data_IF_373736813670
#
_entry.id   IF_373736813670
#
_cell.length_a   1.000
_cell.length_b   1.000
_cell.length_c   1.000
_cell.angle_alpha   90.00
_cell.angle_beta   90.00
_cell.angle_gamma   90.00
#
_symmetry.space_group_name_H-M   'P 1'
#
loop_
_entity.id
_entity.type
_entity.pdbx_description
1 polymer ?
#
# COMPACT_ATOMS: atom_id res chain seq x y z
N UNK A 1 -5.69 -14.74 24.67
CA UNK A 1 -6.72 -13.89 25.27
C UNK A 1 -7.99 -13.29 24.21
N UNK A 2 -8.64 -13.87 24.52
CA UNK A 2 -10.24 -13.95 23.92
C UNK A 2 -10.75 -12.20 23.97
N UNK A 3 -10.03 -12.00 22.97
CA UNK A 3 -10.61 -10.36 22.35
C UNK A 3 -12.49 -10.43 22.82
N UNK A 4 -12.95 -10.24 24.03
CA UNK A 4 -14.70 -10.35 23.80
C UNK A 4 -14.85 -8.90 23.26
N UNK A 5 -15.89 -8.79 21.89
CA UNK A 5 -16.16 -8.14 21.44
C UNK A 5 -17.27 -7.25 22.42
N UNK A 6 -16.99 -5.91 22.54
CA UNK A 6 -18.09 -5.65 23.50
C UNK A 6 -19.50 -5.30 23.41
N UNK A 7 -20.58 -6.05 24.13
CA UNK A 7 -21.45 -6.35 24.09
C UNK A 7 -22.25 -5.56 23.72
N UNK A 8 -21.98 -4.20 24.40
CA UNK A 8 -22.66 -2.55 24.47
C UNK A 8 -22.79 -2.23 22.66
N UNK A 9 -21.35 -2.14 22.61
CA UNK A 9 -21.01 -1.72 20.83
C UNK A 9 -21.61 -2.83 19.94
N UNK A 10 -21.83 -4.18 19.71
CA UNK A 10 -22.90 -4.38 19.41
C UNK A 10 -23.69 -4.52 19.18
N UNK A 11 -24.41 -4.17 20.60
CA UNK A 11 -26.00 -3.64 20.52
C UNK A 11 -26.37 -1.85 19.74
N UNK A 12 -24.90 -1.25 19.84
CA UNK A 12 -24.89 -0.08 19.20
C UNK A 12 -24.82 -0.06 17.47
N UNK A 13 -24.08 -1.02 17.26
CA UNK A 13 -24.07 -1.61 16.03
C UNK A 13 -25.40 -2.06 14.95
N UNK A 14 -25.70 -3.07 15.84
CA UNK A 14 -27.05 -3.44 15.60
C UNK A 14 -28.16 -2.78 15.69
N UNK A 15 -28.28 -1.44 16.51
CA UNK A 15 -28.94 -0.70 16.35
C UNK A 15 -28.82 0.66 14.94
N UNK A 16 -27.76 0.64 14.40
CA UNK A 16 -27.27 1.36 13.42
C UNK A 16 -28.04 1.11 12.28
N UNK A 17 -29.00 2.14 11.77
CA UNK A 17 -29.59 1.80 10.26
C UNK A 17 -28.37 1.62 8.90
N UNK A 18 -28.86 1.35 8.00
CA UNK A 18 -27.46 1.27 7.04
C UNK A 18 -26.62 2.46 6.86
N UNK A 19 -27.42 3.03 6.20
CA UNK A 19 -27.01 4.66 6.38
C UNK A 19 -26.24 4.98 7.32
N UNK A 20 -26.55 5.34 8.86
CA UNK A 20 -25.42 5.45 9.91
C UNK A 20 -24.42 4.46 10.08
N UNK A 21 -24.14 3.31 9.36
CA UNK A 21 -22.96 1.96 9.66
C UNK A 21 -22.03 2.88 8.22
N UNK A 22 -22.91 3.04 7.52
CA UNK A 22 -21.93 3.76 6.12
C UNK A 22 -21.23 4.80 6.86
N UNK A 23 -21.67 5.76 7.71
CA UNK A 23 -21.30 7.21 8.04
C UNK A 23 -20.16 6.82 9.50
N UNK A 24 -20.28 5.51 9.78
CA UNK A 24 -19.35 5.63 11.39
C UNK A 24 -18.13 5.64 10.71
N UNK A 25 -17.27 4.91 9.65
CA UNK A 25 -15.99 5.37 8.95
C UNK A 25 -15.98 6.69 8.32
N UNK A 26 -16.77 7.78 8.47
CA UNK A 26 -16.91 8.80 8.02
C UNK A 26 -16.62 9.59 9.06
N UNK A 27 -17.06 9.39 10.25
CA UNK A 27 -17.01 10.38 11.58
C UNK A 27 -18.27 10.27 12.12
N UNK A 28 -19.58 9.85 11.69
CA UNK A 28 -20.72 10.05 12.50
C UNK A 28 -20.69 9.17 13.59
N UNK A 29 -21.40 9.94 14.70
CA UNK A 29 -21.90 9.63 16.12
C UNK A 29 -23.46 9.66 16.42
N UNK A 30 -23.79 8.30 16.61
CA UNK A 30 -25.11 8.94 17.25
C UNK A 30 -25.43 8.93 18.91
N UNK A 31 -26.11 10.13 19.34
CA UNK A 31 -26.09 10.06 20.49
C UNK A 31 -26.47 8.77 21.22
N UNK A 32 -27.79 8.15 21.23
CA UNK A 32 -28.14 7.01 21.90
C UNK A 32 -26.80 5.90 22.05
N UNK A 33 -25.99 6.19 21.71
CA UNK A 33 -25.12 4.92 21.72
C UNK A 33 -24.21 5.23 22.90
N UNK A 34 -23.39 3.93 23.40
CA UNK A 34 -22.73 3.48 24.58
C UNK A 34 -21.94 4.81 24.95
N UNK A 35 -21.35 5.36 26.01
CA UNK A 35 -20.61 6.25 25.99
C UNK A 35 -19.29 6.03 25.66
N UNK A 36 -18.44 4.49 26.10
CA UNK A 36 -17.70 3.70 25.60
C UNK A 36 -17.31 4.11 24.13
N UNK A 37 -18.17 3.54 23.45
CA UNK A 37 -18.41 3.36 21.72
C UNK A 37 -18.31 5.00 21.13
N UNK A 38 -18.90 5.96 21.41
CA UNK A 38 -18.45 7.00 21.20
C UNK A 38 -17.41 7.62 21.79
N UNK A 39 -16.55 7.44 22.71
CA UNK A 39 -15.14 7.78 23.10
C UNK A 39 -14.43 6.89 22.27
N UNK A 40 -14.48 6.16 21.95
CA UNK A 40 -13.72 5.07 20.97
C UNK A 40 -13.67 5.96 19.44
N UNK A 41 -14.59 6.18 19.11
CA UNK A 41 -15.16 6.65 17.67
C UNK A 41 -14.67 8.29 17.63
N UNK A 42 -14.57 9.00 18.82
CA UNK A 42 -14.42 10.31 18.70
C UNK A 42 -12.78 10.54 19.49
N UNK A 43 -12.37 9.66 19.49
CA UNK A 43 -10.91 8.74 19.68
C UNK A 43 -10.04 8.97 18.02
N UNK A 44 -10.48 8.50 17.50
CA UNK A 44 -10.46 8.07 16.18
C UNK A 44 -10.50 9.26 15.19
N UNK A 45 -11.50 9.99 15.48
CA UNK A 45 -11.79 11.21 14.52
C UNK A 45 -10.98 12.59 14.82
N UNK A 46 -10.82 12.69 16.21
CA UNK A 46 -9.77 13.59 16.64
C UNK A 46 -8.56 13.39 16.14
N UNK A 47 -7.89 12.16 15.73
CA UNK A 47 -6.28 12.07 14.95
C UNK A 47 -6.62 11.93 13.36
N UNK A 48 -7.13 12.57 13.27
CA UNK A 48 -7.67 12.61 11.83
C UNK A 48 -6.83 13.91 10.87
N UNK A 49 -5.89 13.59 10.12
CA UNK A 49 -5.33 14.09 9.22
C UNK A 49 -5.65 15.06 8.04
N UNK A 50 -5.84 16.27 7.89
CA UNK A 50 -6.19 16.78 7.03
C UNK A 50 -4.79 16.97 5.54
N UNK A 51 -5.24 16.43 4.46
CA UNK A 51 -4.05 16.47 3.35
C UNK A 51 -4.72 17.25 2.27
N UNK A 52 -3.42 17.64 1.98
CA UNK A 52 -3.30 18.43 0.43
C UNK A 52 -3.94 18.19 -0.65
N UNK A 53 -4.53 18.21 -1.41
CA UNK A 53 -5.59 17.14 -2.00
C UNK A 53 -4.84 17.32 -3.47
N UNK A 54 -4.37 16.50 -4.67
CA UNK A 54 -3.89 16.83 -5.91
C UNK A 54 -4.58 16.52 -6.77
N UNK A 55 -5.36 17.06 -7.93
CA UNK A 55 -5.57 16.48 -8.80
C UNK A 55 -5.42 17.04 -10.44
N UNK A 56 -4.72 15.93 -11.66
CA UNK A 56 -4.50 16.52 -12.86
C UNK A 56 -5.75 17.64 -13.10
N UNK A 57 -5.22 18.43 -13.69
CA UNK A 57 -6.17 19.29 -14.47
C UNK A 57 -6.39 18.67 -15.48
N UNK A 58 -7.77 18.74 -16.18
CA UNK A 58 -8.31 18.32 -17.45
C UNK A 58 -7.63 17.70 -18.40
N UNK A 59 -6.60 18.25 -18.47
CA UNK A 59 -5.66 17.25 -19.90
C UNK A 59 -6.13 15.64 -20.09
N UNK A 60 -5.85 15.40 -21.20
CA UNK A 60 -6.47 14.53 -22.11
C UNK A 60 -5.58 12.98 -21.49
N UNK A 61 -6.31 12.09 -21.13
CA UNK A 61 -5.95 11.14 -20.28
C UNK A 61 -5.42 9.91 -22.17
N UNK A 62 -3.96 10.15 -22.04
CA UNK A 62 -3.85 9.28 -23.34
C UNK A 62 -3.91 7.43 -22.61
N UNK A 63 -4.87 6.89 -23.32
CA UNK A 63 -5.17 5.76 -23.19
C UNK A 63 -3.96 4.54 -23.44
N UNK A 64 -3.75 4.09 -22.10
CA UNK A 64 -2.53 2.80 -22.43
C UNK A 64 -3.37 1.84 -22.55
N UNK A 65 -3.40 1.20 -23.64
CA UNK A 65 -3.60 -0.32 -23.94
C UNK A 65 -3.33 -1.47 -22.99
N UNK A 66 -4.44 -1.92 -22.40
CA UNK A 66 -4.22 -3.37 -21.56
C UNK A 66 -4.08 -2.59 -19.45
N UNK A 67 -4.26 -1.61 -19.43
CA UNK A 67 -4.31 -0.76 -18.11
C UNK A 67 -5.37 -0.88 -17.81
N UNK A 68 -5.86 -1.19 -16.26
CA UNK A 68 -7.77 -1.08 -16.14
C UNK A 68 -7.68 0.72 -15.44
N UNK A 69 -8.98 0.67 -15.27
CA UNK A 69 -9.03 2.39 -14.87
C UNK A 69 -8.63 3.09 -13.79
N UNK A 70 -8.35 2.18 -12.40
CA UNK A 70 -8.02 2.77 -11.32
C UNK A 70 -6.40 2.86 -11.39
N UNK A 71 -5.42 1.99 -11.91
CA UNK A 71 -4.02 1.89 -12.32
C UNK A 71 -3.83 3.34 -13.50
N UNK A 72 -4.70 3.29 -14.49
CA UNK A 72 -4.63 4.60 -15.22
C UNK A 72 -5.20 5.69 -14.38
N UNK A 73 -5.40 6.03 -13.44
CA UNK A 73 -5.81 7.26 -12.47
C UNK A 73 -4.76 7.50 -11.92
N UNK A 74 -3.88 6.36 -11.52
CA UNK A 74 -2.76 6.11 -10.43
C UNK A 74 -1.74 6.82 -11.17
N UNK A 75 -1.71 6.17 -12.48
CA UNK A 75 -0.71 6.29 -13.76
C UNK A 75 -0.64 7.85 -14.06
N UNK A 76 -1.64 8.67 -13.96
CA UNK A 76 -2.10 9.62 -14.89
C UNK A 76 -2.03 11.44 -13.50
N UNK A 77 -1.88 10.87 -12.82
CA UNK A 77 -1.86 11.74 -11.70
C UNK A 77 -0.34 12.02 -11.34
N UNK A 78 0.30 10.54 -11.32
CA UNK A 78 1.49 10.33 -10.54
C UNK A 78 2.08 11.31 -12.05
N UNK A 79 2.19 10.61 -13.08
CA UNK A 79 2.74 11.53 -14.18
C UNK A 79 2.58 13.33 -14.66
N UNK A 80 1.70 13.43 -13.97
CA UNK A 80 1.52 14.68 -13.52
C UNK A 80 2.36 15.81 -12.46
N UNK A 81 1.83 14.67 -11.48
CA UNK A 81 2.92 15.21 -10.55
C UNK A 81 4.42 15.39 -10.69
N UNK A 82 4.84 14.23 -11.35
CA UNK A 82 6.30 14.13 -11.51
C UNK A 82 6.94 15.37 -12.35
N UNK A 83 5.73 15.89 -13.49
CA UNK A 83 6.11 16.59 -14.33
C UNK A 83 6.36 18.16 -13.80
N UNK A 84 5.27 17.99 -12.70
CA UNK A 84 5.04 19.78 -11.82
C UNK A 84 6.71 19.52 -10.63
N UNK A 85 6.73 18.67 -9.93
CA UNK A 85 8.32 18.49 -9.25
C UNK A 85 9.68 18.45 -10.32
N UNK A 86 9.85 17.97 -11.71
CA UNK A 86 10.87 17.01 -11.69
C UNK A 86 10.73 17.84 -13.27
N UNK A 87 12.22 18.73 -13.37
CA UNK A 87 12.55 18.94 -15.10
C UNK A 87 12.80 18.07 -15.67
N UNK A 88 12.56 18.47 -17.18
CA UNK A 88 13.11 17.60 -18.27
C UNK A 88 14.32 16.84 -18.31
N UNK A 89 15.23 17.75 -18.04
CA UNK A 89 17.01 17.51 -17.92
C UNK A 89 17.19 16.44 -17.03
N UNK A 90 16.37 16.21 -15.93
CA UNK A 90 16.78 14.92 -15.04
C UNK A 90 16.40 13.67 -15.59
N UNK A 91 16.92 12.47 -14.94
CA UNK A 91 17.24 11.18 -15.31
C UNK A 91 15.78 10.52 -14.69
N UNK A 92 15.10 9.71 -14.56
CA UNK A 92 14.08 9.72 -13.30
C UNK A 92 14.24 7.81 -13.72
N UNK A 93 14.61 7.30 -12.78
CA UNK A 93 14.85 6.10 -12.14
C UNK A 93 13.52 5.50 -11.62
N UNK A 94 12.79 4.77 -11.95
CA UNK A 94 11.60 4.27 -11.84
C UNK A 94 11.56 2.70 -11.23
N UNK A 95 11.70 3.10 -9.82
CA UNK A 95 11.98 1.50 -8.72
C UNK A 95 10.27 0.93 -8.50
N UNK A 96 10.71 -0.18 -9.04
CA UNK A 96 9.89 -1.24 -9.34
C UNK A 96 8.07 -0.76 -10.26
N UNK A 97 9.54 -0.67 -11.66
CA UNK A 97 8.39 0.06 -12.86
C UNK A 97 7.65 -1.15 -12.97
N UNK A 98 7.87 -2.30 -13.00
CA UNK A 98 6.20 -3.89 -13.38
C UNK A 98 6.72 -3.94 -15.07
N UNK A 99 5.72 -3.56 -15.27
CA UNK A 99 5.44 -3.44 -16.54
C UNK A 99 6.10 -1.91 -17.53
N UNK A 100 6.05 -1.01 -16.76
CA UNK A 100 6.83 0.11 -17.82
C UNK A 100 5.46 1.26 -17.81
N UNK A 101 4.60 1.07 -17.21
CA UNK A 101 3.19 1.37 -17.56
C UNK A 101 4.12 3.22 -17.16
N UNK A 102 4.61 3.48 -16.16
CA UNK A 102 4.19 5.01 -15.80
C UNK A 102 5.86 5.45 -16.67
N UNK A 103 6.98 4.51 -17.00
CA UNK A 103 7.86 5.07 -17.39
C UNK A 103 7.69 5.03 -18.86
N UNK A 104 6.78 4.92 -19.61
CA UNK A 104 6.37 4.77 -20.97
C UNK A 104 5.69 5.84 -20.92
N UNK A 105 4.19 6.69 -19.90
CA UNK A 105 3.48 7.65 -19.57
C UNK A 105 4.48 8.99 -19.83
N UNK A 106 5.40 8.48 -19.24
CA UNK A 106 6.40 10.20 -18.23
C UNK A 106 7.08 10.46 -20.45
N UNK A 107 7.49 9.47 -20.42
CA UNK A 107 8.21 9.74 -21.64
C UNK A 107 7.20 9.92 -22.98
N UNK A 108 6.17 9.29 -23.36
CA UNK A 108 4.86 10.26 -24.08
C UNK A 108 4.37 11.55 -23.87
N UNK A 109 4.22 11.63 -22.87
CA UNK A 109 3.78 13.01 -22.72
C UNK A 109 4.67 14.38 -22.56
N UNK A 110 5.36 13.90 -22.01
CA UNK A 110 6.96 14.46 -20.85
C UNK A 110 8.22 14.80 -21.46
N UNK A 111 8.25 13.75 -22.51
CA UNK A 111 9.93 13.22 -22.80
C UNK A 111 10.78 13.18 -22.17
N UNK A 112 10.70 12.53 -21.08
CA UNK A 112 11.66 12.20 -19.98
C UNK A 112 12.30 11.14 -20.53
N UNK A 113 13.72 10.86 -20.17
CA UNK A 113 14.45 9.24 -20.12
C UNK A 113 14.60 9.24 -18.55
N UNK A 114 14.26 7.79 -18.90
CA UNK A 114 13.31 6.76 -17.91
C UNK A 114 13.96 5.35 -17.67
N UNK A 115 15.58 5.03 -16.84
CA UNK A 115 15.53 3.62 -16.55
C UNK A 115 14.37 3.54 -15.22
N UNK A 116 13.88 2.24 -16.19
CA UNK A 116 12.71 1.03 -15.46
C UNK A 116 14.16 0.20 -14.54
N UNK A 117 13.51 0.15 -13.12
CA UNK A 117 14.04 -0.87 -12.40
C UNK A 117 13.26 -2.23 -11.92
N UNK A 118 13.31 -3.05 -12.01
CA UNK A 118 12.45 -4.18 -11.57
C UNK A 118 12.99 -5.70 -11.11
N UNK A 119 12.56 -6.18 -9.82
CA UNK A 119 13.35 -7.76 -9.50
C UNK A 119 12.72 -8.71 -10.30
N UNK A 120 12.00 -8.99 -11.02
CA UNK A 120 11.00 -9.89 -11.77
C UNK A 120 11.40 -9.34 -13.27
N UNK A 121 12.22 -10.50 -13.68
CA UNK A 121 12.68 -10.62 -14.89
C UNK A 121 11.46 -10.76 -15.79
N UNK A 122 10.62 -11.97 -15.57
CA UNK A 122 9.38 -11.98 -16.52
C UNK A 122 9.04 -10.30 -16.61
N UNK A 123 8.90 -9.87 -15.85
CA UNK A 123 8.06 -8.13 -15.90
C UNK A 123 8.84 -7.82 -17.11
N UNK A 124 10.15 -7.74 -16.51
CA UNK A 124 11.58 -6.86 -17.44
C UNK A 124 11.05 -6.95 -19.12
N UNK A 125 11.06 -8.66 -18.85
CA UNK A 125 11.18 -9.16 -20.53
C UNK A 125 9.66 -8.61 -20.91
N UNK A 126 8.61 -8.23 -20.54
CA UNK A 126 7.07 -8.12 -20.49
C UNK A 126 7.36 -6.71 -20.51
N UNK A 127 7.83 -5.44 -20.36
CA UNK A 127 8.30 -4.56 -20.44
C UNK A 127 8.97 -3.97 -21.85
N UNK A 128 10.12 -4.88 -22.17
CA UNK A 128 10.35 -4.19 -23.13
C UNK A 128 9.76 -5.11 -24.38
N UNK A 129 9.33 -6.05 -24.58
CA UNK A 129 8.26 -6.71 -25.49
C UNK A 129 7.34 -5.53 -25.86
N UNK A 130 6.60 -4.85 -25.03
CA UNK A 130 5.13 -3.80 -24.97
C UNK A 130 5.81 -2.53 -25.34
N UNK A 131 7.39 -2.22 -25.19
CA UNK A 131 8.06 -0.83 -25.69
C UNK A 131 8.27 -0.86 -26.85
N UNK A 132 8.72 -2.19 -27.80
CA UNK A 132 8.94 -2.54 -28.58
C UNK A 132 7.72 -2.68 -29.88
N UNK A 133 6.52 -3.38 -29.04
CA UNK A 133 5.29 -3.15 -30.10
C UNK A 133 4.33 -1.91 -30.14
N UNK A 134 4.52 -1.35 -28.93
CA UNK A 134 3.61 0.19 -29.00
C UNK A 134 4.58 1.53 -28.65
N UNK A 135 5.27 1.29 -28.76
CA UNK A 135 6.56 2.88 -28.45
C UNK A 135 7.66 2.63 -28.79
N UNK A 136 8.06 2.35 -30.23
CA UNK A 136 9.54 2.34 -30.83
C UNK A 136 10.18 3.55 -30.45
N UNK A 137 9.61 4.70 -31.31
CA UNK A 137 10.50 5.43 -30.95
C UNK A 137 10.70 5.77 -29.31
N UNK A 138 10.39 5.29 -28.39
CA UNK A 138 10.98 6.04 -26.60
C UNK A 138 12.18 4.86 -26.65
N UNK A 139 12.82 4.17 -27.46
CA UNK A 139 13.70 3.17 -27.38
C UNK A 139 14.80 3.48 -27.05
N UNK A 140 15.27 5.00 -27.91
CA UNK A 140 16.64 5.15 -26.72
C UNK A 140 16.61 6.08 -25.69
N UNK A 141 15.40 6.43 -25.27
CA UNK A 141 15.12 6.99 -23.85
C UNK A 141 14.53 6.66 -22.63
N UNK A 142 14.11 5.46 -22.66
CA UNK A 142 13.63 4.75 -21.74
C UNK A 142 13.80 3.43 -22.23
N UNK A 143 14.23 2.51 -20.60
CA UNK A 143 15.62 1.19 -20.67
C UNK A 143 14.86 0.73 -19.50
N UNK A 144 14.63 -0.76 -19.56
CA UNK A 144 14.55 -1.72 -18.55
C UNK A 144 15.70 -2.53 -18.13
N UNK A 145 15.85 -2.82 -16.84
CA UNK A 145 16.96 -3.45 -16.44
C UNK A 145 16.23 -4.21 -14.87
N UNK A 146 16.78 -5.84 -15.22
CA UNK A 146 16.35 -6.45 -14.03
C UNK A 146 17.22 -6.56 -12.99
N UNK A 147 17.08 -6.06 -11.63
CA UNK A 147 17.72 -6.02 -10.90
C UNK A 147 16.83 -5.60 -9.62
N UNK A 148 17.34 -6.38 -8.10
CA UNK A 148 16.82 -6.38 -7.19
C UNK A 148 16.95 -5.23 -6.18
N UNK A 149 16.51 -3.91 -5.83
CA UNK A 149 16.75 -2.72 -5.65
C UNK A 149 17.08 -2.80 -3.37
N UNK A 150 18.18 -2.67 -3.47
CA UNK A 150 18.67 -2.65 -1.84
C UNK A 150 19.50 -1.44 -1.94
N UNK A 151 19.37 -1.36 -0.47
CA UNK A 151 20.24 0.28 -0.29
C UNK A 151 20.96 0.75 -0.79
N UNK A 152 22.33 -0.31 -1.66
CA UNK A 152 23.69 0.15 -2.17
C UNK A 152 23.66 -0.23 -3.34
N UNK A 153 22.38 -0.41 -4.07
CA UNK A 153 22.19 -0.65 -5.47
C UNK A 153 22.68 0.92 -6.16
N UNK A 154 22.86 2.19 -5.63
CA UNK A 154 22.93 3.13 -6.70
C UNK A 154 24.12 3.40 -7.41
N UNK A 155 25.16 2.71 -6.97
CA UNK A 155 25.95 2.50 -8.33
C UNK A 155 25.93 1.75 -9.44
N UNK A 156 25.62 0.85 -9.43
CA UNK A 156 25.03 -0.11 -10.41
C UNK A 156 23.76 0.29 -11.11
N UNK A 157 23.19 0.94 -10.36
CA UNK A 157 22.01 2.06 -11.23
C UNK A 157 22.39 2.94 -12.15
N UNK A 158 23.22 3.96 -11.71
CA UNK A 158 24.13 5.27 -11.79
C UNK A 158 24.30 4.57 -13.49
N UNK A 159 25.26 3.52 -12.77
CA UNK A 159 26.05 3.25 -14.01
C UNK A 159 25.60 2.46 -15.23
N UNK A 160 24.34 1.89 -15.09
CA UNK A 160 23.52 1.22 -15.87
C UNK A 160 22.65 2.38 -16.56
N UNK A 161 22.93 3.56 -16.22
CA UNK A 161 21.66 4.87 -16.47
C UNK A 161 22.28 5.22 -17.48
N UNK A 162 23.90 5.45 -16.98
CA UNK A 162 25.15 6.24 -17.95
C UNK A 162 25.34 5.29 -19.22
N UNK A 163 25.22 4.22 -19.14
CA UNK A 163 25.66 3.10 -20.48
C UNK A 163 24.52 3.17 -21.16
N UNK A 164 23.32 3.19 -20.49
CA UNK A 164 22.16 3.00 -21.71
C UNK A 164 21.13 3.67 -22.44
N UNK A 165 21.45 5.05 -21.61
CA UNK A 165 20.68 6.31 -22.00
C UNK A 165 21.39 6.85 -22.59
N UNK A 166 22.77 6.75 -22.98
CA UNK A 166 23.72 7.62 -23.99
C UNK A 166 24.64 8.33 -23.40
N UNK A 167 25.77 7.61 -22.61
CA UNK A 167 26.58 8.09 -21.98
C UNK A 167 26.42 9.95 -21.42
N UNK A 168 25.72 10.16 -20.69
CA UNK A 168 25.54 11.37 -19.74
C UNK A 168 25.86 11.52 -18.32
N UNK A 169 27.31 12.01 -19.04
CA UNK A 169 28.00 12.13 -17.09
C UNK A 169 27.64 13.37 -16.54
N UNK A 170 27.66 13.23 -15.28
CA UNK A 170 27.49 14.10 -14.73
C UNK A 170 25.54 14.78 -14.31
N UNK A 171 24.68 13.94 -14.60
CA UNK A 171 23.30 13.90 -14.37
C UNK A 171 22.93 14.07 -13.13
N UNK A 172 22.07 14.30 -12.85
CA UNK A 172 20.71 14.83 -11.67
C UNK A 172 19.86 13.83 -11.92
N UNK A 173 19.46 13.09 -11.11
CA UNK A 173 18.32 12.02 -10.96
C UNK A 173 17.10 12.35 -10.03
N UNK A 174 16.48 11.82 -10.29
CA UNK A 174 14.82 11.99 -9.60
C UNK A 174 14.75 10.23 -9.53
N UNK A 175 14.76 9.69 -8.41
CA UNK A 175 13.83 8.38 -7.74
C UNK A 175 12.61 8.94 -8.00
N UNK A 176 11.71 7.68 -8.71
CA UNK A 176 10.22 7.84 -8.60
C UNK A 176 9.50 6.66 -8.52
N UNK A 177 8.40 6.13 -8.20
CA UNK A 177 7.93 4.98 -8.32
C UNK A 177 6.01 4.69 -7.70
N UNK A 178 5.20 4.23 -8.67
CA UNK A 178 3.93 4.16 -8.53
C UNK A 178 3.55 3.83 -7.36
N UNK A 179 4.49 2.54 -7.22
CA UNK A 179 4.16 1.57 -6.69
C UNK A 179 5.62 1.02 -5.82
N UNK A 180 5.75 1.76 -4.96
CA UNK A 180 6.99 1.64 -4.12
C UNK A 180 6.74 0.69 -2.85
N UNK A 181 6.62 -0.44 -3.02
CA UNK A 181 5.69 -1.34 -2.14
C UNK A 181 6.98 -1.66 -0.73
N UNK A 182 6.46 -1.66 0.45
CA UNK A 182 7.24 -2.03 1.64
C UNK A 182 8.83 -1.24 1.58
N UNK A 183 10.05 -2.30 1.83
CA UNK A 183 11.13 -2.14 1.64
C UNK A 183 11.95 -1.43 0.59
N UNK A 184 11.17 -1.03 -0.49
CA UNK A 184 11.58 -0.56 -1.54
C UNK A 184 11.72 1.19 -1.01
N UNK A 185 10.46 1.09 -0.86
CA UNK A 185 10.27 2.69 -0.45
C UNK A 185 11.15 3.34 0.28
N UNK A 186 11.79 2.36 1.36
CA UNK A 186 12.65 2.68 2.20
C UNK A 186 14.44 2.96 1.59
N UNK A 187 14.52 1.87 0.79
CA UNK A 187 15.93 1.92 0.11
C UNK A 187 16.17 2.75 -0.57
N UNK A 188 14.69 3.42 -1.81
CA UNK A 188 14.39 4.64 -2.30
C UNK A 188 14.91 5.67 -1.24
N UNK A 189 14.13 6.21 0.07
CA UNK A 189 14.41 7.28 0.45
C UNK A 189 15.73 7.26 1.25
N UNK A 190 16.57 6.02 1.67
CA UNK A 190 18.00 6.02 1.91
C UNK A 190 18.96 6.27 1.31
N UNK A 191 18.09 6.07 -0.46
CA UNK A 191 19.64 6.39 -1.53
C UNK A 191 19.11 7.58 -1.85
N UNK A 192 18.06 8.32 -1.93
CA UNK A 192 18.07 10.21 -2.01
C UNK A 192 18.50 10.61 -0.93
N UNK A 193 18.74 10.55 0.75
CA UNK A 193 19.29 11.19 1.31
C UNK A 193 20.97 10.95 1.00
N UNK A 194 21.62 9.74 0.80
CA UNK A 194 22.72 9.13 0.53
C UNK A 194 23.76 9.72 -0.65
N UNK A 195 22.96 10.22 -1.73
CA UNK A 195 23.79 10.22 -3.07
C UNK A 195 23.45 11.63 -3.48
N UNK A 196 24.60 12.85 -4.20
CA UNK A 196 24.14 13.96 -3.74
C UNK A 196 23.71 14.32 -5.32
N UNK A 197 23.74 13.16 -6.45
CA UNK A 197 23.46 13.37 -7.41
C UNK A 197 21.44 12.44 -7.41
N UNK A 198 21.40 12.25 -6.50
CA UNK A 198 19.61 11.94 -6.07
C UNK A 198 19.14 13.35 -5.88
N UNK A 199 18.84 14.37 -6.43
CA UNK A 199 17.62 15.69 -6.18
C UNK A 199 16.47 15.52 -5.86
N UNK A 200 15.73 14.45 -6.45
CA UNK A 200 14.23 14.49 -6.44
C UNK A 200 13.68 13.48 -5.94
N UNK A 201 12.88 13.15 -5.19
CA UNK A 201 12.14 11.61 -4.43
C UNK A 201 10.84 11.67 -5.12
N UNK A 202 9.99 11.10 -5.80
CA UNK A 202 8.32 11.27 -6.14
C UNK A 202 8.12 9.56 -6.05
N UNK A 203 7.46 8.86 -4.89
CA UNK A 203 7.24 7.96 -4.52
C UNK A 203 5.93 7.41 -4.24
N UNK A 204 5.25 6.56 -4.06
CA UNK A 204 3.92 6.31 -3.87
C UNK A 204 4.52 5.03 -2.87
N UNK A 205 4.58 4.86 -1.65
CA UNK A 205 4.79 3.71 -0.83
C UNK A 205 3.43 3.04 -0.50
N UNK A 206 3.68 1.63 -0.53
CA UNK A 206 2.09 0.95 -0.40
C UNK A 206 2.70 -0.51 0.20
N UNK A 207 1.86 -1.72 0.24
CA UNK A 207 1.93 -3.02 1.22
C UNK A 207 2.74 -2.99 1.73
N UNK A 208 2.30 -1.94 3.28
CA UNK A 208 3.47 -2.28 4.49
C UNK A 208 3.86 -3.54 4.87
N UNK A 209 2.39 -4.13 4.93
CA UNK A 209 2.52 -5.63 5.09
C UNK A 209 3.65 -6.33 4.72
N UNK A 210 4.11 -5.79 3.95
CA UNK A 210 5.30 -7.27 2.75
C UNK A 210 6.45 -6.30 3.81
N UNK A 211 6.57 -5.39 4.58
CA UNK A 211 7.90 -5.21 5.27
C UNK A 211 8.48 -6.20 5.78
N UNK A 212 10.12 -6.83 5.36
CA UNK A 212 10.83 -7.94 6.26
C UNK A 212 10.76 -8.45 7.91
N UNK A 213 9.65 -9.03 8.07
CA UNK A 213 10.04 -9.02 9.65
C UNK A 213 11.59 -9.71 10.21
N UNK A 214 11.54 -9.18 11.50
CA UNK A 214 12.63 -9.25 11.88
C UNK A 214 12.82 -11.39 12.95
N UNK A 215 11.37 -11.56 13.14
CA UNK A 215 10.82 -12.86 13.72
C UNK A 215 9.58 -13.67 13.19
N UNK A 216 9.59 -14.29 13.06
CA UNK A 216 8.30 -15.45 12.66
C UNK A 216 6.86 -15.02 12.69
N UNK A 217 7.26 -14.68 14.13
CA UNK A 217 5.83 -13.88 14.97
C UNK A 217 5.04 -12.45 14.52
N UNK A 218 6.56 -11.82 13.01
CA UNK A 218 5.51 -10.67 12.72
C UNK A 218 5.63 -9.52 13.21
N UNK A 219 6.29 -9.72 14.55
CA UNK A 219 5.80 -8.45 15.60
C UNK A 219 6.82 -7.46 15.90
N UNK A 220 8.02 -7.71 15.17
CA UNK A 220 9.37 -6.69 14.82
C UNK A 220 9.65 -6.73 13.18
N UNK A 221 10.37 -5.57 12.66
CA UNK A 221 10.50 -5.43 11.23
C UNK A 221 11.71 -4.09 11.53
N UNK A 222 13.13 -4.82 10.29
CA UNK A 222 13.92 -4.12 10.24
C UNK A 222 13.77 -2.42 9.52
N UNK A 223 12.75 -2.18 8.99
CA UNK A 223 12.56 -0.85 8.53
C UNK A 223 10.92 0.21 9.21
N UNK A 224 10.71 -0.27 10.49
CA UNK A 224 9.66 0.17 11.03
C UNK A 224 9.54 -0.41 12.47
N UNK A 225 9.56 0.94 13.55
CA UNK A 225 9.78 2.10 12.74
C UNK A 225 11.38 2.92 12.55
N UNK A 226 11.25 3.79 12.17
CA UNK A 226 12.71 4.39 11.02
C UNK A 226 12.63 5.81 11.95
N UNK A 227 11.98 6.63 12.01
CA UNK A 227 11.81 7.80 12.58
C UNK A 227 12.73 7.31 14.26
N UNK A 228 13.33 8.03 14.93
CA UNK A 228 13.74 8.34 16.65
C UNK A 228 12.24 8.71 17.44
N UNK A 229 11.60 9.34 16.79
CA UNK A 229 10.34 9.78 17.70
C UNK A 229 9.41 8.55 17.42
N UNK A 230 9.46 7.96 16.74
CA UNK A 230 8.29 6.87 16.46
C UNK A 230 8.54 5.82 17.28
N UNK A 231 10.19 5.47 17.20
CA UNK A 231 11.14 4.31 18.37
C UNK A 231 10.50 4.76 19.55
N UNK A 232 10.73 6.14 20.38
CA UNK A 232 10.53 6.57 21.05
C UNK A 232 8.83 6.09 21.82
N UNK A 233 8.04 6.77 21.27
CA UNK A 233 6.87 6.35 21.55
C UNK A 233 6.20 4.74 21.37
N UNK A 234 6.89 3.88 20.84
CA UNK A 234 6.72 2.71 20.92
C UNK A 234 7.35 1.46 22.03
N UNK A 235 8.24 2.45 22.72
CA UNK A 235 9.13 2.08 23.69
C UNK A 235 7.83 1.55 24.76
N UNK A 236 6.67 2.43 24.67
CA UNK A 236 5.73 2.00 26.33
C UNK A 236 4.90 0.89 25.47
N UNK A 237 5.10 0.68 24.05
CA UNK A 237 3.70 -0.11 24.03
C UNK A 237 4.84 -1.32 23.08
N UNK A 238 5.43 -1.67 23.48
CA UNK A 238 6.23 -2.70 22.41
C UNK A 238 5.07 -3.96 21.83
N UNK A 239 5.46 -4.48 20.96
CA UNK A 239 4.74 -5.47 19.38
C UNK A 239 3.89 -4.75 18.96
N UNK A 240 3.42 -3.43 19.10
CA UNK A 240 2.01 -3.04 18.43
C UNK A 240 2.03 -2.76 17.59
N UNK A 241 3.55 -2.52 16.79
CA UNK A 241 3.43 -2.49 15.02
C UNK A 241 3.58 -3.65 14.56
N UNK A 242 3.05 -4.94 14.41
CA UNK A 242 2.62 -5.94 14.13
C UNK A 242 2.11 -6.02 12.73
N UNK A 243 2.51 -7.29 12.06
CA UNK A 243 1.50 -7.56 10.73
C UNK A 243 0.14 -7.34 10.48
N UNK A 244 -0.75 -7.38 11.53
CA UNK A 244 -1.91 -7.00 11.65
C UNK A 244 -2.01 -5.76 11.35
N UNK A 245 -1.24 -4.64 12.27
CA UNK A 245 -1.58 -3.43 12.13
C UNK A 245 -0.88 -2.46 10.71
N UNK A 246 -0.18 -3.19 9.96
CA UNK A 246 0.54 -2.69 8.72
C UNK A 246 -0.31 -3.59 7.67
N UNK A 247 -1.10 -4.47 7.88
CA UNK A 247 -2.03 -4.60 6.77
C UNK A 247 -3.33 -3.90 6.88
N UNK A 248 -4.10 -3.90 8.34
CA UNK A 248 -4.86 -2.33 8.29
C UNK A 248 -4.36 -0.92 7.42
N UNK A 249 -3.20 -0.65 7.91
CA UNK A 249 -2.56 0.25 7.29
C UNK A 249 -2.93 0.14 5.46
N UNK A 250 -2.75 -0.91 5.22
CA UNK A 250 -3.18 -1.49 3.67
C UNK A 250 -4.65 -1.26 3.47
N UNK A 251 -5.41 -1.62 4.07
CA UNK A 251 -6.81 -1.65 3.74
C UNK A 251 -7.50 -0.43 2.43
N UNK A 252 -8.43 -0.87 2.44
CA UNK A 252 -9.43 -0.02 1.42
C UNK A 252 -9.40 1.11 2.27
N UNK A 253 -9.79 2.11 1.46
CA UNK A 253 -10.03 3.59 2.85
C UNK A 253 -11.88 3.13 2.85
N UNK A 254 -12.30 4.31 4.02
CA UNK A 254 -14.26 4.11 4.09
C UNK A 254 -14.48 4.89 3.30
N UNK A 255 -14.15 5.40 1.78
CA UNK A 255 -14.89 5.85 0.82
C UNK A 255 -15.32 4.93 -0.28
N UNK A 256 -15.22 3.80 -0.06
CA UNK A 256 -15.83 2.40 -0.49
C UNK A 256 -16.79 1.85 0.34
N UNK A 257 -16.47 1.92 1.63
CA UNK A 257 -17.36 1.26 2.77
C UNK A 257 -18.69 2.08 2.52
N UNK A 258 -18.44 3.76 2.66
CA UNK A 258 -19.48 4.37 2.33
C UNK A 258 -20.83 4.44 1.53
N UNK A 259 -20.60 3.71 0.84
CA UNK A 259 -21.90 3.31 -0.37
C UNK A 259 -22.10 1.83 -0.53
N UNK A 260 -21.91 1.04 0.98
CA UNK A 260 -22.42 -0.32 0.27
C UNK A 260 -23.95 -0.65 0.95
N UNK A 261 -24.39 -1.46 0.07
CA UNK A 261 -26.14 -1.47 0.67
C UNK A 261 -25.77 -2.76 1.44
N UNK A 262 -27.01 -3.32 2.59
CA UNK A 262 -27.32 -3.65 3.55
C UNK A 262 -26.92 -5.15 2.79
N UNK A 263 -27.22 -5.39 1.81
CA UNK A 263 -26.69 -7.21 0.95
C UNK A 263 -25.31 -7.18 0.81
N UNK A 264 -24.31 -5.92 0.29
CA UNK A 264 -23.21 -6.35 -0.11
C UNK A 264 -21.78 -6.07 1.70
N UNK A 265 -23.18 -5.63 2.65
CA UNK A 265 -22.57 -5.66 3.81
C UNK A 265 -22.43 -7.51 4.60
N UNK A 266 -24.02 -7.59 4.15
CA UNK A 266 -23.99 -8.70 4.54
C UNK A 266 -23.27 -9.93 3.87
N UNK A 267 -22.91 -9.72 2.39
CA UNK A 267 -22.14 -10.69 1.76
C UNK A 267 -20.62 -10.43 2.32
N UNK A 268 -20.33 -9.43 2.45
CA UNK A 268 -18.67 -8.90 2.66
C UNK A 268 -18.27 -9.13 4.00
N UNK A 269 -19.35 -9.65 5.21
CA UNK A 269 -19.09 -10.09 6.10
C UNK A 269 -19.02 -11.74 6.51
N UNK A 270 -19.82 -12.06 5.61
CA UNK A 270 -19.83 -13.72 5.21
C UNK A 270 -18.79 -13.68 4.97
N UNK A 271 -17.85 -13.65 3.45
CA UNK A 271 -16.59 -13.67 3.27
C UNK A 271 -15.78 -13.60 4.15
N UNK A 272 -15.74 -12.02 5.08
CA UNK A 272 -14.58 -12.18 5.83
C UNK A 272 -14.72 -13.36 7.05
N UNK A 273 -15.78 -13.70 7.71
CA UNK A 273 -15.80 -14.67 8.61
C UNK A 273 -15.16 -15.99 8.12
N UNK A 274 -15.85 -16.29 7.07
CA UNK A 274 -15.46 -17.70 6.46
C UNK A 274 -13.81 -17.70 6.06
N UNK A 275 -13.34 -16.50 5.92
CA UNK A 275 -12.02 -16.45 5.50
C UNK A 275 -11.01 -16.76 6.99
N UNK A 276 -11.53 -15.92 7.59
CA UNK A 276 -11.25 -16.19 9.27
C UNK A 276 -11.34 -17.88 9.94
N UNK A 277 -12.63 -18.13 9.50
CA UNK A 277 -13.06 -20.04 9.94
C UNK A 277 -11.62 -20.44 9.60
N UNK A 278 -11.67 -20.60 7.81
CA UNK A 278 -10.67 -21.21 7.14
C UNK A 278 -8.58 -20.99 7.74
N UNK A 279 -8.35 -19.87 8.33
CA UNK A 279 -7.43 -19.87 8.51
C UNK A 279 -7.20 -20.65 9.87
N UNK A 280 -8.66 -20.10 11.15
CA UNK A 280 -7.79 -20.37 12.13
C UNK A 280 -8.14 -22.28 12.13
N UNK A 281 -8.90 -22.88 11.24
CA UNK A 281 -9.05 -24.48 11.12
C UNK A 281 -7.64 -25.07 10.90
N UNK A 282 -6.72 -24.41 10.72
CA UNK A 282 -5.20 -25.35 9.72
C UNK A 282 -4.56 -25.33 10.76
N UNK A 283 -3.79 -26.27 10.50
CA UNK A 283 -2.93 -27.26 11.62
C UNK A 283 -1.34 -26.48 11.24
N UNK A 284 -0.72 -27.02 12.33
CA UNK A 284 0.74 -26.03 12.02
C UNK A 284 1.65 -26.67 11.26
N UNK A 285 2.26 -25.27 10.50
CA UNK A 285 3.33 -25.28 9.16
C UNK A 285 1.96 -25.48 8.37
N UNK A 286 1.01 -25.43 8.11
CA UNK A 286 -0.21 -25.00 7.24
C UNK A 286 -0.30 -23.66 6.80
N UNK A 287 -1.06 -23.48 5.03
CA UNK A 287 -1.16 -22.02 4.98
C UNK A 287 -2.22 -22.16 3.98
N UNK A 288 -2.90 -21.40 3.69
CA UNK A 288 -4.24 -21.80 2.88
C UNK A 288 -3.96 -20.38 1.32
N UNK A 289 -4.15 -20.73 0.25
CA UNK A 289 -4.38 -20.06 -0.65
C UNK A 289 -6.04 -20.34 -1.57
N UNK A 290 -6.68 -19.06 -1.93
CA UNK A 290 -7.66 -18.77 -2.82
C UNK A 290 -7.72 -19.40 -3.78
N UNK A 291 -8.77 -20.53 -3.99
CA UNK A 291 -9.12 -21.61 -5.12
C UNK A 291 -9.61 -21.04 -6.23
N UNK A 292 -8.56 -20.37 -7.21
CA UNK A 292 -9.38 -19.79 -8.78
C UNK A 292 -10.57 -20.36 -9.42
N UNK A 293 -10.45 -21.88 -9.18
CA UNK A 293 -11.52 -22.59 -10.16
C UNK A 293 -12.64 -22.46 -9.34
N UNK A 294 -12.56 -22.96 -8.31
CA UNK A 294 -13.90 -23.28 -7.34
C UNK A 294 -14.50 -21.87 -6.50
N UNK A 295 -14.00 -20.55 -6.77
CA UNK A 295 -14.22 -19.59 -5.99
C UNK A 295 -15.69 -19.10 -5.77
N UNK A 296 -16.56 -19.57 -6.04
CA UNK A 296 -18.36 -19.30 -6.85
C UNK A 296 -19.02 -20.99 -5.50
N UNK A 297 -17.96 -21.88 -5.21
CA UNK A 297 -18.83 -22.85 -4.59
C UNK A 297 -19.42 -22.38 -3.19
N UNK A 298 -20.59 -23.18 -3.07
CA UNK A 298 -21.42 -23.03 -1.59
C UNK A 298 -20.31 -23.69 -0.49
N UNK A 299 -19.78 -25.14 -0.77
CA UNK A 299 -18.33 -25.14 0.35
C UNK A 299 -17.66 -24.47 0.57
N UNK A 300 -17.32 -23.66 1.75
CA UNK A 300 -16.14 -23.13 1.95
C UNK A 300 -14.81 -23.46 1.70
N UNK A 301 -14.92 -24.55 2.23
CA UNK A 301 -13.44 -25.51 1.91
C UNK A 301 -12.77 -25.40 0.67
N UNK A 302 -13.89 -25.84 -0.18
CA UNK A 302 -13.48 -25.49 -1.62
C UNK A 302 -13.27 -25.00 -2.31
N UNK A 303 -13.69 -23.06 -1.72
CA UNK A 303 -13.30 -21.86 -2.28
C UNK A 303 -11.61 -21.60 -2.17
N UNK A 304 -10.85 -22.52 -1.24
CA UNK A 304 -9.78 -22.92 -0.99
C UNK A 304 -8.60 -23.87 -0.80
N UNK A 305 -7.77 -23.73 -0.92
CA UNK A 305 -6.83 -24.87 -0.68
C UNK A 305 -5.65 -24.75 0.18
N UNK A 306 -5.31 -25.84 1.11
CA UNK A 306 -4.36 -25.67 2.10
C UNK A 306 -3.29 -26.28 1.23
N UNK A 307 -2.30 -25.88 1.70
CA UNK A 307 -0.81 -25.68 1.33
C UNK A 307 0.28 -26.70 2.56
N UNK A 308 0.90 -27.11 2.62
CA UNK A 308 2.54 -27.58 3.27
C UNK A 308 3.45 -27.49 2.54
N UNK A 309 4.31 -27.00 2.65
CA UNK A 309 5.75 -27.01 2.38
C UNK A 309 5.16 -26.46 1.02
N UNK A 310 5.09 -25.45 0.66
CA UNK A 310 4.04 -25.40 -0.86
C UNK A 310 3.65 -26.19 -1.73
N UNK A 311 3.18 -27.30 -1.12
CA UNK A 311 2.50 -28.69 -1.71
C UNK A 311 0.76 -28.54 -1.18
N UNK A 312 0.15 -28.40 -2.49
CA UNK A 312 -1.49 -28.32 -2.17
C UNK A 312 -1.87 -30.10 -1.60
N UNK A 313 -2.44 -29.79 -0.66
CA UNK A 313 -2.90 -30.81 0.17
C UNK A 313 -4.81 -30.75 0.10
N UNK A 314 -5.02 -31.91 0.32
CA UNK A 314 -6.34 -32.31 0.68
C UNK A 314 -7.23 -31.81 2.14
N UNK A 315 -8.34 -31.14 2.04
CA UNK A 315 -8.64 -30.80 3.59
C UNK A 315 -8.71 -31.87 4.59
N UNK A 316 -8.29 -32.20 5.46
CA UNK A 316 -9.21 -33.50 6.02
C UNK A 316 -9.97 -33.52 6.66
N UNK A 317 -10.57 -34.62 7.37
CA UNK A 317 -11.20 -34.56 8.23
C UNK A 317 -11.48 -34.05 9.62
N UNK A 318 -10.16 -34.07 10.23
CA UNK A 318 -9.95 -33.18 11.64
C UNK A 318 -10.26 -31.24 11.16
N UNK A 319 -9.61 -31.19 9.53
CA UNK A 319 -10.43 -29.76 9.27
C UNK A 319 -11.93 -29.73 9.68
N UNK A 320 -12.54 -30.62 8.97
CA UNK A 320 -13.86 -30.45 8.84
C UNK A 320 -14.67 -30.51 10.28
N UNK A 321 -14.40 -31.34 11.17
CA UNK A 321 -14.64 -31.39 12.45
C UNK A 321 -14.48 -29.76 13.01
N UNK A 322 -12.86 -29.09 13.18
CA UNK A 322 -12.49 -27.86 13.70
C UNK A 322 -13.94 -26.91 13.00
N UNK A 323 -14.12 -27.22 11.99
CA UNK A 323 -14.69 -25.84 10.82
C UNK A 323 -15.99 -25.99 11.39
N UNK A 324 -16.50 -27.03 11.80
CA UNK A 324 -18.26 -27.06 12.19
C UNK A 324 -18.18 -26.91 13.91
N UNK A 325 -17.22 -27.34 14.65
CA UNK A 325 -17.31 -26.64 16.03
C UNK A 325 -17.17 -25.25 15.69
N UNK A 326 -16.07 -23.94 15.38
CA UNK A 326 -16.38 -23.36 15.10
C UNK A 326 -17.28 -21.95 14.30
N UNK A 327 -18.10 -22.92 13.29
CA UNK A 327 -19.59 -22.57 12.97
C UNK A 327 -20.71 -22.16 13.89
N UNK A 328 -20.41 -23.50 14.57
CA UNK A 328 -21.75 -23.45 15.77
C UNK A 328 -21.31 -22.61 17.13
N UNK A 329 -19.78 -22.17 17.01
CA UNK A 329 -19.33 -21.47 18.58
C UNK A 329 -20.21 -19.86 18.25
N UNK A 330 -20.29 -19.58 16.92
CA UNK A 330 -20.15 -18.33 16.60
C UNK A 330 -21.60 -17.92 15.13
N UNK A 331 -22.97 -18.19 15.89
CA UNK A 331 -23.67 -18.57 14.72
C UNK A 331 -23.80 -16.93 14.24
N UNK A 332 -23.43 -15.84 14.44
CA UNK A 332 -23.58 -14.84 13.83
C UNK A 332 -22.50 -13.93 13.76
N UNK A 333 -21.37 -14.73 13.52
CA UNK A 333 -19.83 -14.79 12.90
C UNK A 333 -19.89 -14.20 11.65
N UNK A 334 -20.67 -13.94 10.82
CA UNK A 334 -20.76 -12.95 9.52
C UNK A 334 -20.74 -11.59 10.27
N UNK A 335 -22.28 -11.21 11.24
CA UNK A 335 -22.04 -9.89 11.38
C UNK A 335 -21.51 -9.42 12.31
N UNK A 336 -20.56 -9.97 13.17
CA UNK A 336 -19.71 -9.34 13.77
C UNK A 336 -18.25 -9.38 13.01
N UNK A 337 -18.06 -10.36 11.98
CA UNK A 337 -17.15 -9.96 11.23
C UNK A 337 -17.21 -8.56 10.45
N UNK A 338 -18.22 -8.49 9.83
CA UNK A 338 -18.94 -6.99 9.24
C UNK A 338 -18.45 -5.85 10.09
N UNK A 339 -19.13 -5.67 11.54
CA UNK A 339 -18.90 -4.77 12.88
C UNK A 339 -17.50 -4.85 12.82
N UNK A 340 -16.27 -5.82 12.84
CA UNK A 340 -15.17 -5.57 12.97
C UNK A 340 -14.45 -4.89 12.11
N UNK A 341 -15.26 -5.28 10.42
CA UNK A 341 -14.32 -4.66 9.33
C UNK A 341 -15.13 -2.49 9.64
N UNK A 342 -16.07 -2.55 10.18
CA UNK A 342 -16.17 -1.15 10.11
C UNK A 342 -15.47 -0.28 11.22
N UNK A 343 -15.12 -1.20 12.24
CA UNK A 343 -14.33 -0.59 12.89
C UNK A 343 -13.03 -0.61 12.73
N UNK A 344 -12.38 -1.40 11.88
CA UNK A 344 -11.23 -1.00 11.09
C UNK A 344 -11.37 0.07 9.86
N UNK A 345 -11.75 0.15 9.63
CA UNK A 345 -12.37 1.40 8.53
C UNK A 345 -12.23 2.79 9.08
N UNK A 346 -12.82 3.00 10.52
CA UNK A 346 -12.34 3.97 10.83
C UNK A 346 -10.85 4.48 11.59
N UNK A 347 -10.22 3.25 11.65
CA UNK A 347 -8.53 2.65 12.24
C UNK A 347 -7.74 3.01 10.81
N UNK A 348 -7.56 2.43 9.89
CA UNK A 348 -7.26 2.87 8.84
C UNK A 348 -6.40 3.78 8.08
N UNK A 349 -7.32 4.59 7.90
CA UNK A 349 -6.46 6.12 7.81
C UNK A 349 -5.15 6.23 8.83
N UNK A 350 -5.60 5.99 10.13
CA UNK A 350 -4.54 6.23 11.41
C UNK A 350 -3.41 5.69 11.23
N UNK A 351 -3.28 3.88 10.92
CA UNK A 351 -2.46 3.30 10.96
C UNK A 351 -1.40 3.80 9.50
N UNK A 352 -1.99 4.05 8.21
CA UNK A 352 -1.66 4.03 7.26
C UNK A 352 -0.65 5.58 7.47
N UNK A 353 -1.13 6.86 8.10
CA UNK A 353 -0.67 7.64 8.74
C UNK A 353 0.35 7.75 9.45
N UNK A 354 0.61 6.94 10.59
CA UNK A 354 1.45 6.72 11.54
C UNK A 354 2.62 6.10 10.82
N UNK A 355 2.50 5.35 9.81
CA UNK A 355 3.70 5.00 8.86
C UNK A 355 4.15 6.02 8.01
N UNK A 356 3.44 6.83 7.26
CA UNK A 356 3.75 8.26 6.67
C UNK A 356 4.50 8.80 7.05
N UNK A 357 3.84 8.76 8.46
CA UNK A 357 4.53 10.19 9.25
C UNK A 357 5.77 10.01 9.75
N UNK A 358 6.49 8.38 10.18
CA UNK A 358 7.39 7.92 10.66
C UNK A 358 8.86 8.22 9.28
N UNK A 359 7.89 8.04 7.90
CA UNK A 359 8.65 8.06 6.73
C UNK A 359 9.47 9.97 7.10
N UNK A 360 8.12 10.68 6.91
CA UNK A 360 8.76 12.29 6.75
C UNK A 360 9.37 12.61 8.07
N UNK A 361 9.23 11.93 9.25
CA UNK A 361 10.13 12.41 10.45
C UNK A 361 11.63 12.00 10.38
N UNK A 362 12.09 10.71 9.54
CA UNK A 362 12.99 9.93 9.10
C UNK A 362 13.86 10.77 8.42
N UNK A 363 13.10 11.30 6.80
CA UNK A 363 13.68 12.31 5.78
C UNK A 363 14.11 13.39 6.44
N UNK A 364 13.20 14.60 7.36
CA UNK A 364 13.28 15.49 8.03
C UNK A 364 14.80 15.37 8.82
N UNK A 365 14.94 14.27 10.19
CA UNK A 365 15.67 13.99 10.90
C UNK A 365 17.26 13.61 10.17
N UNK A 366 17.36 12.96 9.45
CA UNK A 366 18.46 12.13 8.43
C UNK A 366 18.71 13.80 7.32
N UNK A 367 17.81 13.77 6.61
CA UNK A 367 18.67 15.49 5.99
C UNK A 367 19.43 16.41 6.97
N UNK A 368 19.00 16.74 7.94
CA UNK A 368 19.94 17.83 9.14
C UNK A 368 20.96 17.39 9.33
N UNK A 369 21.03 15.84 9.72
CA UNK A 369 21.98 14.98 10.07
C UNK A 369 23.20 14.78 9.02
N UNK A 370 23.19 14.90 7.80
CA UNK A 370 23.99 15.42 6.88
C UNK A 370 23.98 16.61 6.18
N UNK A 371 23.23 17.86 6.68
CA UNK A 371 23.34 18.56 6.17
C UNK A 371 22.79 19.16 5.03
N UNK A 372 21.69 18.31 4.61
CA UNK A 372 20.93 18.47 3.64
C UNK A 372 20.56 19.61 3.70
N UNK A 373 19.74 20.52 3.37
CA UNK A 373 18.76 21.49 3.09
C UNK A 373 17.31 20.65 1.84
N UNK A 374 16.34 20.28 2.47
CA UNK A 374 15.17 19.47 1.82
C UNK A 374 13.72 20.23 2.22
N UNK A 375 13.25 20.19 0.91
CA UNK A 375 11.70 20.39 0.92
C UNK A 375 11.19 19.03 0.77
N UNK A 376 10.10 19.09 1.95
CA UNK A 376 9.19 17.49 1.96
C UNK A 376 7.64 17.52 1.85
N UNK A 377 7.46 17.17 1.01
CA UNK A 377 5.40 16.98 1.22
C UNK A 377 5.47 15.80 0.58
N UNK A 378 3.72 16.19 1.56
CA UNK A 378 3.01 14.05 1.35
C UNK A 378 1.76 14.90 0.74
N UNK A 379 1.45 14.27 -0.12
CA UNK A 379 0.35 13.99 -1.04
C UNK A 379 -0.71 13.40 -1.88
N UNK A 380 -1.69 13.90 -1.37
CA UNK A 380 -2.63 12.58 -1.62
C UNK A 380 -3.44 12.92 -2.95
N UNK A 381 -3.30 12.07 -3.72
CA UNK A 381 -4.08 11.83 -4.74
C UNK A 381 -5.45 11.78 -4.78
N UNK A 382 -6.31 12.88 -5.90
CA UNK A 382 -7.72 12.88 -5.51
C UNK A 382 -8.46 10.87 -5.83
N UNK A 383 -9.99 11.21 -5.46
CA UNK A 383 -10.24 9.57 -5.47
C UNK A 383 -9.99 8.81 -4.87
N UNK A 384 -9.85 7.82 -3.79
CA UNK A 384 -9.42 7.45 -2.91
C UNK A 384 -10.24 6.05 -3.42
N UNK A 385 -11.82 6.48 -3.55
CA UNK A 385 -13.08 5.56 -3.65
C UNK A 385 -12.51 4.24 -5.00
N UNK A 386 -11.65 4.83 -6.08
CA UNK A 386 -10.97 4.19 -7.05
C UNK A 386 -10.01 3.55 -6.90
N UNK A 387 -8.97 4.49 -6.27
CA UNK A 387 -7.47 3.70 -5.58
C UNK A 387 -7.39 4.56 -3.94
N UNK A 388 -7.34 3.59 -3.38
CA UNK A 388 -7.02 3.62 -1.86
C UNK A 388 -5.51 3.97 -1.85
N UNK A 389 -4.88 3.81 -2.53
CA UNK A 389 -3.27 3.65 -2.56
C UNK A 389 -3.26 5.41 -3.52
N UNK A 390 -2.97 6.49 -2.30
CA UNK A 390 -3.06 7.44 -3.03
C UNK A 390 -2.35 8.81 -2.41
N UNK A 391 -0.99 8.16 -1.41
CA UNK A 391 -0.12 9.14 -0.45
C UNK A 391 0.41 9.23 -1.48
N UNK A 392 1.49 10.02 -1.83
CA UNK A 392 2.95 10.24 -2.65
C UNK A 392 4.17 11.34 -1.31
N UNK A 393 5.21 10.60 -1.46
CA UNK A 393 6.06 11.34 -0.77
C UNK A 393 6.79 12.30 -1.73
N UNK A 394 6.89 13.40 -1.70
CA UNK A 394 7.99 14.15 -2.43
C UNK A 394 9.17 14.98 -1.65
N UNK A 395 10.48 14.30 -2.39
CA UNK A 395 11.29 15.32 -1.79
C UNK A 395 12.25 15.92 -2.21
N UNK A 396 12.91 17.07 -2.08
CA UNK A 396 13.51 17.22 -3.32
C UNK A 396 14.88 18.08 -2.24
N UNK A 397 16.04 18.10 -2.79
CA UNK A 397 17.31 18.66 -1.76
C UNK A 397 17.70 19.99 -3.03
N UNK A 398 17.42 21.22 -1.65
CA UNK A 398 17.71 22.46 -1.85
C UNK A 398 19.22 23.24 -2.61
N UNK A 399 19.58 23.28 -3.45
CA UNK A 399 20.74 24.07 -3.54
C UNK A 399 20.71 24.80 -3.40
N UNK A 400 21.57 25.74 -2.31
CA UNK A 400 21.54 26.89 -2.17
C UNK A 400 22.38 27.86 -3.17
N UNK A 401 21.84 28.61 -4.03
CA UNK A 401 22.89 29.14 -5.25
C UNK A 401 23.70 30.60 -4.55
#
# INVERSE_FOLDING_TARGET
MTIKFNTEWIADLESASNDEFNKIPLGYLNESWSHSFKQFLNSCFGLYVNYELFSESKETRATLKGVGPKKMHEISNLTALIKDVCSQDKILLDFGSGLGYLSQNLNQKHHFKVLGIEGDEYRVRTSIQRQNQLFPNSISKVKFVQHFIETESFEFIKQTAETKLENIIDQNYAIIGLHACADLSIAAIKMFLAHEPVTKLVIMPCCYHKLKPENEECTAFSNIPLSDQLREALAQVPNFLGRPFLRLGCQQTAARWANLTEQEHTTHGKAMFERSLVEAILSQGENVTTNKTNRNSRDVLERFTVQREGQDRSWSDEHREKLKIWMEKYPQGSKLAEYLTCLQNCLQSLCENLILLDRMCYLKAESSKRDLTIRTDLVKLSNDHLSPRCFVIVAEKITNQ
#
